data_IF_318899167073
#
_entry.id   IF_318899167073
#
_cell.length_a   1.000
_cell.length_b   1.000
_cell.length_c   1.000
_cell.angle_alpha   90.00
_cell.angle_beta   90.00
_cell.angle_gamma   90.00
#
_symmetry.space_group_name_H-M   'P 1'
#
loop_
_entity.id
_entity.type
_entity.pdbx_description
1 polymer ?
#
# COMPACT_ATOMS: atom_id res chain seq x y z
N UNK A 1 6.34 -5.45 -37.48
CA UNK A 1 5.08 -6.43 -38.53
C UNK A 1 4.40 -7.15 -37.69
N UNK A 2 3.42 -7.19 -37.44
CA UNK A 2 2.16 -7.57 -36.92
C UNK A 2 1.76 -8.72 -37.41
N UNK A 3 1.19 -10.25 -36.85
CA UNK A 3 0.93 -11.21 -37.66
C UNK A 3 -0.22 -11.49 -36.63
N UNK A 4 -1.14 -12.28 -37.47
CA UNK A 4 -2.23 -13.04 -36.73
C UNK A 4 -2.24 -14.50 -36.73
N UNK A 5 -2.51 -15.26 -35.64
CA UNK A 5 -2.82 -16.40 -35.46
C UNK A 5 -3.98 -16.77 -34.89
N UNK A 6 -4.64 -18.09 -35.12
CA UNK A 6 -6.03 -18.45 -34.69
C UNK A 6 -5.45 -19.84 -33.84
N UNK A 7 -6.24 -20.26 -33.00
CA UNK A 7 -5.85 -21.36 -32.29
C UNK A 7 -7.55 -21.81 -32.38
N UNK A 8 -7.92 -23.59 -32.55
CA UNK A 8 -8.91 -24.15 -31.78
C UNK A 8 -8.75 -25.14 -31.23
N UNK A 9 -9.76 -26.20 -31.48
CA UNK A 9 -9.83 -27.39 -30.51
C UNK A 9 -8.79 -28.18 -30.79
N UNK A 10 -8.37 -28.46 -31.63
CA UNK A 10 -6.83 -29.15 -31.95
C UNK A 10 -5.77 -28.86 -31.28
N UNK A 11 -5.64 -26.83 -31.09
CA UNK A 11 -4.45 -26.44 -30.40
C UNK A 11 -3.71 -27.03 -29.13
N UNK A 12 -2.72 -27.13 -28.79
CA UNK A 12 -2.15 -27.82 -27.46
C UNK A 12 -2.01 -26.37 -27.24
N UNK A 13 -1.91 -26.09 -25.82
CA UNK A 13 -0.82 -25.38 -25.04
C UNK A 13 -0.53 -25.88 -24.03
N UNK A 14 0.80 -25.14 -23.83
CA UNK A 14 2.17 -25.41 -22.71
C UNK A 14 2.38 -24.68 -22.41
N UNK A 15 3.07 -24.97 -20.76
CA UNK A 15 3.60 -24.32 -20.14
C UNK A 15 5.14 -23.83 -20.75
N UNK A 16 6.16 -23.42 -19.98
CA UNK A 16 7.36 -22.87 -20.09
C UNK A 16 8.36 -24.52 -20.20
N UNK A 17 7.55 -25.09 -19.46
CA UNK A 17 8.37 -26.48 -19.17
C UNK A 17 7.76 -27.69 -19.99
N UNK A 18 6.90 -27.21 -20.58
CA UNK A 18 5.94 -28.52 -21.62
C UNK A 18 5.00 -29.15 -21.22
N UNK A 19 4.43 -28.50 -19.99
CA UNK A 19 3.32 -29.45 -19.76
C UNK A 19 2.12 -28.81 -19.91
N UNK A 20 0.76 -29.22 -20.37
CA UNK A 20 -0.25 -28.64 -20.64
C UNK A 20 -0.93 -27.60 -19.49
N UNK A 21 -1.60 -26.37 -20.16
CA UNK A 21 -2.15 -25.55 -19.67
C UNK A 21 -3.26 -25.05 -19.92
N UNK A 22 -4.63 -24.30 -19.63
CA UNK A 22 -5.45 -23.75 -20.02
C UNK A 22 -4.75 -22.59 -21.22
N UNK A 23 -6.14 -22.77 -21.98
CA UNK A 23 -5.88 -21.32 -22.94
C UNK A 23 -5.87 -19.77 -22.02
N UNK A 24 -6.84 -19.91 -21.06
CA UNK A 24 -7.07 -18.73 -19.80
C UNK A 24 -5.48 -18.48 -19.06
N UNK A 25 -4.42 -19.25 -19.31
CA UNK A 25 -3.16 -18.97 -18.80
C UNK A 25 -2.75 -18.11 -19.36
N UNK A 26 -3.12 -17.93 -20.60
CA UNK A 26 -1.68 -17.20 -21.24
C UNK A 26 -2.40 -16.08 -21.53
N UNK A 27 -2.09 -14.57 -21.19
CA UNK A 27 -2.25 -13.21 -20.85
C UNK A 27 -1.50 -12.22 -22.17
N UNK A 28 -2.33 -11.33 -22.10
CA UNK A 28 -1.64 -10.39 -22.63
C UNK A 28 -0.24 -9.87 -22.45
N UNK A 29 0.45 -9.81 -23.46
CA UNK A 29 2.38 -9.60 -22.95
C UNK A 29 3.03 -10.83 -22.57
N UNK A 30 2.45 -11.85 -22.86
CA UNK A 30 3.15 -13.25 -22.83
C UNK A 30 3.97 -13.22 -24.17
N UNK A 31 5.36 -14.03 -23.79
CA UNK A 31 5.51 -14.41 -25.05
C UNK A 31 5.59 -16.19 -25.10
N UNK A 32 5.19 -16.36 -26.65
CA UNK A 32 4.91 -17.59 -26.62
C UNK A 32 5.68 -18.13 -27.77
N UNK A 33 5.94 -19.10 -27.67
CA UNK A 33 6.65 -20.08 -29.29
C UNK A 33 5.20 -20.78 -29.86
N UNK A 34 5.13 -20.53 -30.91
CA UNK A 34 4.35 -20.88 -32.29
C UNK A 34 5.20 -22.07 -33.03
N UNK A 35 4.15 -22.87 -32.91
CA UNK A 35 4.76 -24.03 -34.08
C UNK A 35 3.90 -24.45 -34.96
N UNK A 36 3.82 -25.01 -36.16
CA UNK A 36 2.83 -25.94 -36.67
C UNK A 36 1.97 -25.45 -37.61
N UNK A 37 1.93 -23.71 -37.13
CA UNK A 37 1.02 -23.12 -37.72
C UNK A 37 0.59 -23.38 -39.19
N UNK A 38 -0.75 -23.92 -39.40
CA UNK A 38 -1.01 -23.99 -41.34
C UNK A 38 -1.31 -22.57 -42.04
N UNK A 39 -1.29 -23.55 -43.33
CA UNK A 39 -2.10 -22.63 -43.88
C UNK A 39 -2.76 -21.31 -43.91
N UNK A 40 -3.64 -21.50 -43.10
CA UNK A 40 -4.68 -20.54 -42.88
C UNK A 40 -4.42 -19.90 -41.35
N UNK A 41 -3.23 -19.87 -40.85
CA UNK A 41 -2.50 -19.26 -39.62
C UNK A 41 -2.96 -19.98 -38.73
N UNK A 42 -3.78 -21.19 -38.18
CA UNK A 42 -4.01 -21.86 -36.96
C UNK A 42 -2.82 -22.52 -36.36
N UNK A 43 -2.42 -22.09 -35.40
CA UNK A 43 -1.46 -22.62 -34.58
C UNK A 43 -1.99 -24.43 -33.78
N UNK A 44 -0.93 -24.54 -34.30
CA UNK A 44 -0.98 -26.36 -33.63
C UNK A 44 -0.76 -26.26 -32.19
N UNK A 45 0.53 -25.81 -31.75
CA UNK A 45 0.98 -25.88 -30.52
C UNK A 45 1.13 -24.16 -29.87
N UNK A 46 0.90 -23.90 -29.17
CA UNK A 46 1.23 -22.21 -28.22
C UNK A 46 1.99 -22.63 -27.00
N UNK A 47 3.36 -22.36 -27.04
CA UNK A 47 3.89 -22.59 -25.41
C UNK A 47 4.11 -21.37 -25.01
N UNK A 48 4.08 -21.08 -23.63
CA UNK A 48 5.30 -19.89 -23.04
C UNK A 48 6.42 -20.42 -23.29
N UNK A 49 7.46 -19.51 -23.66
CA UNK A 49 8.84 -19.43 -23.99
C UNK A 49 9.47 -19.75 -22.91
N UNK A 50 10.88 -20.30 -23.10
CA UNK A 50 11.47 -20.74 -21.68
C UNK A 50 12.50 -19.59 -21.89
N UNK A 51 12.66 -19.27 -22.78
CA UNK A 51 13.64 -18.06 -23.27
C UNK A 51 13.39 -16.54 -22.36
N UNK A 52 12.48 -16.18 -21.76
CA UNK A 52 12.07 -15.21 -20.87
C UNK A 52 12.24 -15.39 -19.66
N UNK A 53 12.53 -14.06 -18.74
CA UNK A 53 11.88 -14.43 -17.94
C UNK A 53 10.78 -13.31 -17.16
N UNK A 54 10.30 -14.07 -16.24
CA UNK A 54 8.88 -13.18 -15.82
C UNK A 54 9.16 -12.88 -14.09
N UNK A 55 8.40 -11.69 -14.10
CA UNK A 55 7.81 -10.96 -12.92
C UNK A 55 6.73 -10.32 -12.32
N UNK A 56 5.39 -11.07 -12.32
CA UNK A 56 4.27 -11.09 -12.44
C UNK A 56 3.61 -10.04 -11.13
N UNK A 57 4.51 -9.57 -10.23
CA UNK A 57 3.66 -8.41 -9.43
C UNK A 57 4.75 -7.40 -8.76
N UNK A 58 5.31 -6.43 -9.67
CA UNK A 58 6.16 -5.62 -9.43
C UNK A 58 5.08 -4.11 -9.10
N UNK A 59 5.33 -3.82 -8.22
CA UNK A 59 5.15 -2.56 -7.63
C UNK A 59 6.35 -1.64 -6.78
N UNK A 60 7.06 -1.78 -6.89
CA UNK A 60 8.07 -0.50 -6.94
C UNK A 60 9.10 -0.87 -7.93
N UNK A 61 8.84 0.35 -8.47
CA UNK A 61 9.38 0.25 -10.04
C UNK A 61 9.82 2.28 -10.17
N UNK A 62 10.33 2.79 -10.98
CA UNK A 62 10.62 3.63 -11.40
C UNK A 62 10.73 3.54 -13.11
N UNK A 63 10.38 4.39 -13.79
CA UNK A 63 10.88 5.03 -15.17
C UNK A 63 11.73 6.02 -15.49
N UNK A 64 12.83 5.72 -15.60
CA UNK A 64 14.00 6.60 -16.66
C UNK A 64 13.55 6.92 -18.00
N UNK A 65 12.83 8.02 -18.12
CA UNK A 65 12.63 8.42 -19.44
C UNK A 65 13.60 8.61 -20.64
N UNK A 66 14.41 9.66 -19.89
CA UNK A 66 15.82 10.33 -20.60
C UNK A 66 17.39 8.86 -20.93
N UNK A 67 17.01 7.89 -20.33
CA UNK A 67 18.00 6.28 -20.44
C UNK A 67 16.80 5.25 -21.39
N UNK A 68 15.82 5.59 -21.20
CA UNK A 68 15.01 4.14 -21.33
C UNK A 68 15.01 3.19 -20.64
N UNK A 69 14.94 3.23 -19.51
CA UNK A 69 15.22 2.40 -18.37
C UNK A 69 13.87 2.58 -17.28
N UNK A 70 13.87 1.31 -17.53
CA UNK A 70 13.01 0.38 -15.58
C UNK A 70 13.36 -0.03 -15.09
N UNK A 71 13.76 0.48 -13.34
CA UNK A 71 14.08 0.28 -12.38
C UNK A 71 12.93 -0.54 -11.65
N UNK A 72 13.03 -2.09 -11.25
CA UNK A 72 12.48 -2.58 -10.03
C UNK A 72 13.50 -2.84 -9.46
N UNK A 73 13.13 -2.43 -8.28
CA UNK A 73 13.69 -2.55 -6.74
C UNK A 73 15.17 -1.72 -7.42
N UNK A 74 16.39 -2.89 -6.68
CA UNK A 74 17.94 -2.29 -7.02
C UNK A 74 18.41 -2.85 -8.34
N UNK A 75 17.59 -3.52 -9.27
CA UNK A 75 17.47 -3.47 -11.23
C UNK A 75 17.49 -2.87 -11.82
N UNK A 76 18.06 -2.54 -12.88
CA UNK A 76 17.64 -1.56 -14.10
C UNK A 76 17.87 -3.06 -15.37
N UNK A 77 16.29 -2.17 -15.90
CA UNK A 77 16.49 -2.90 -17.23
C UNK A 77 16.05 -1.90 -18.37
N UNK A 78 16.49 -2.07 -19.50
CA UNK A 78 16.33 -1.35 -21.03
C UNK A 78 15.00 -1.40 -21.43
N UNK A 79 14.12 -0.34 -21.83
CA UNK A 79 13.05 -0.14 -22.26
C UNK A 79 13.85 -0.03 -23.74
N UNK A 80 13.61 -0.92 -24.97
CA UNK A 80 14.00 -0.83 -26.33
C UNK A 80 12.58 -0.73 -27.36
N UNK A 81 12.59 -0.10 -28.45
CA UNK A 81 11.61 0.60 -29.25
C UNK A 81 10.80 -0.46 -29.58
N UNK A 82 10.85 -1.60 -29.49
CA UNK A 82 10.03 -2.90 -29.76
C UNK A 82 9.28 -3.56 -27.99
N UNK A 83 9.34 -3.15 -27.08
CA UNK A 83 8.90 -2.98 -26.27
C UNK A 83 7.39 -2.63 -25.66
N UNK A 84 6.42 -3.40 -25.60
CA UNK A 84 4.84 -3.31 -25.50
C UNK A 84 4.68 -3.23 -24.50
N UNK A 85 4.07 -2.28 -24.09
CA UNK A 85 3.18 -1.72 -22.68
C UNK A 85 1.89 -1.69 -23.19
N UNK A 86 0.76 -2.69 -22.01
CA UNK A 86 -0.31 -2.75 -22.22
C UNK A 86 -1.10 -2.54 -20.95
N UNK A 87 -2.04 -2.11 -21.16
CA UNK A 87 -3.19 -1.61 -20.08
C UNK A 87 -4.50 -1.58 -20.62
N UNK A 88 -4.91 -2.80 -20.04
CA UNK A 88 -6.31 -3.32 -20.43
C UNK A 88 -5.62 -3.82 -21.72
N UNK A 89 -7.22 -3.85 -22.48
CA UNK A 89 -6.96 -3.73 -23.93
C UNK A 89 -6.24 -3.15 -25.29
N UNK A 90 -5.50 -1.69 -24.79
CA UNK A 90 -4.61 -1.11 -24.61
C UNK A 90 -3.06 -0.87 -24.94
N UNK A 91 -2.37 -0.93 -26.18
CA UNK A 91 -1.04 -0.52 -26.29
C UNK A 91 -0.73 1.14 -26.01
N UNK A 92 -0.17 1.40 -24.80
CA UNK A 92 0.15 2.35 -24.18
C UNK A 92 1.88 2.96 -23.94
N UNK A 93 1.72 4.23 -23.73
CA UNK A 93 3.29 4.71 -23.43
C UNK A 93 3.47 4.34 -21.88
N UNK A 94 5.22 4.34 -22.02
CA UNK A 94 5.75 4.68 -20.71
C UNK A 94 5.17 6.18 -19.72
N UNK A 95 4.41 6.37 -20.49
CA UNK A 95 3.69 8.15 -19.81
C UNK A 95 2.73 7.80 -18.91
N UNK A 96 2.28 6.55 -19.76
CA UNK A 96 0.91 6.00 -19.08
C UNK A 96 1.13 5.28 -17.74
N UNK A 97 2.34 5.09 -17.32
CA UNK A 97 3.07 4.38 -16.19
C UNK A 97 2.91 5.34 -14.92
N UNK A 98 2.42 5.10 -13.64
CA UNK A 98 2.39 5.58 -12.53
C UNK A 98 3.04 4.45 -11.07
N UNK A 99 3.59 5.52 -10.11
CA UNK A 99 3.96 4.66 -9.04
C UNK A 99 2.91 3.60 -8.08
N UNK A 100 1.59 4.35 -9.03
CA UNK A 100 0.36 3.24 -8.08
C UNK A 100 -0.03 2.21 -9.28
N UNK A 101 0.33 1.86 -9.88
CA UNK A 101 0.30 0.68 -11.08
C UNK A 101 1.11 -0.38 -10.55
N UNK A 102 0.85 -1.60 -10.87
CA UNK A 102 0.71 -3.01 -10.43
C UNK A 102 1.34 -3.62 -12.02
N UNK A 103 2.68 -4.06 -11.97
CA UNK A 103 2.97 -4.96 -13.55
C UNK A 103 3.52 -6.16 -13.59
N UNK A 104 3.01 -6.64 -14.79
CA UNK A 104 3.91 -8.21 -15.08
C UNK A 104 4.37 -7.83 -16.07
N UNK A 105 5.97 -7.83 -15.97
CA UNK A 105 7.16 -7.79 -16.50
C UNK A 105 8.10 -9.07 -17.32
N UNK A 106 8.01 -8.92 -18.48
CA UNK A 106 9.10 -9.60 -19.83
C UNK A 106 9.74 -9.46 -20.07
N UNK A 107 10.94 -10.46 -19.71
CA UNK A 107 12.25 -9.82 -20.29
C UNK A 107 13.25 -10.91 -21.11
N UNK A 108 13.79 -10.38 -21.50
CA UNK A 108 15.18 -11.27 -21.71
C UNK A 108 16.52 -10.95 -21.66
N UNK A 109 17.27 -11.22 -20.55
CA UNK A 109 18.50 -10.71 -20.00
C UNK A 109 18.24 -9.40 -19.62
N UNK A 110 18.37 -8.19 -20.14
CA UNK A 110 18.19 -7.18 -19.18
C UNK A 110 17.65 -5.85 -20.13
N UNK A 111 17.01 -6.73 -20.77
CA UNK A 111 16.37 -6.24 -22.14
C UNK A 111 14.44 -6.30 -21.79
N UNK A 112 13.54 -5.84 -21.38
CA UNK A 112 12.36 -6.01 -21.65
C UNK A 112 11.73 -5.95 -22.72
N UNK A 113 10.69 -6.83 -23.16
CA UNK A 113 9.96 -7.29 -23.87
C UNK A 113 8.60 -6.75 -23.63
N UNK A 114 8.03 -6.75 -22.83
CA UNK A 114 6.55 -6.68 -22.89
C UNK A 114 6.38 -6.00 -21.24
N UNK A 115 5.80 -5.19 -21.40
CA UNK A 115 4.90 -4.76 -19.77
C UNK A 115 3.68 -4.95 -19.56
N UNK A 116 2.98 -5.44 -18.86
CA UNK A 116 1.32 -5.48 -18.52
C UNK A 116 0.66 -5.04 -17.60
N UNK A 117 0.39 -3.67 -17.36
CA UNK A 117 -0.81 -3.58 -16.21
C UNK A 117 -1.59 -4.11 -15.49
N UNK A 118 -1.52 -4.61 -14.39
CA UNK A 118 -2.29 -5.52 -13.85
C UNK A 118 -2.97 -5.26 -13.19
N UNK A 119 -2.56 -4.23 -12.59
CA UNK A 119 -3.23 -3.59 -11.64
C UNK A 119 -3.12 -1.82 -12.46
N UNK A 120 -4.14 -1.23 -12.78
CA UNK A 120 -3.90 0.11 -13.09
C UNK A 120 -4.31 1.30 -11.91
N UNK A 121 -4.55 2.29 -12.87
CA UNK A 121 -4.64 3.60 -12.11
C UNK A 121 -5.68 4.42 -12.71
N UNK A 122 -6.59 5.22 -11.88
CA UNK A 122 -7.43 6.36 -11.73
C UNK A 122 -6.87 7.49 -11.31
N UNK A 123 -7.78 8.75 -11.59
CA UNK A 123 -7.42 10.49 -10.83
C UNK A 123 -8.46 10.32 -9.94
N UNK A 124 -8.59 10.66 -8.70
CA UNK A 124 -9.53 11.18 -7.96
C UNK A 124 -9.30 12.76 -8.08
N UNK A 125 -10.16 13.44 -8.28
CA UNK A 125 -10.72 14.95 -8.23
C UNK A 125 -11.21 15.13 -7.16
N UNK A 126 -10.68 16.16 -6.48
CA UNK A 126 -11.78 17.03 -5.28
C UNK A 126 -12.23 18.20 -5.49
N UNK A 127 -13.46 18.27 -5.26
CA UNK A 127 -13.45 20.10 -5.33
C UNK A 127 -13.99 20.36 -4.07
N UNK A 128 -14.70 21.87 -3.78
CA UNK A 128 -15.01 22.25 -2.91
C UNK A 128 -13.72 22.16 -1.57
N UNK A 129 -12.72 22.04 -1.42
CA UNK A 129 -11.31 21.55 -0.49
C UNK A 129 -11.64 22.53 0.73
N UNK A 130 -11.83 23.69 0.69
CA UNK A 130 -11.58 24.75 1.68
C UNK A 130 -12.03 24.74 2.77
N UNK A 131 -13.00 23.75 2.95
CA UNK A 131 -13.48 23.65 4.33
C UNK A 131 -12.32 22.29 5.19
N UNK A 132 -11.81 21.90 4.45
CA UNK A 132 -10.71 20.50 4.47
C UNK A 132 -9.83 20.55 4.42
N UNK A 133 -9.03 21.83 3.80
CA UNK A 133 -7.53 21.96 3.76
C UNK A 133 -6.83 21.74 4.84
N UNK A 134 -5.21 21.21 4.66
CA UNK A 134 -4.58 20.92 5.76
C UNK A 134 -5.03 19.47 7.01
N UNK A 135 -6.27 18.74 5.96
CA UNK A 135 -6.69 18.23 7.28
C UNK A 135 -6.49 16.74 6.62
N UNK A 136 -6.84 15.27 6.44
CA UNK A 136 -6.42 14.11 6.00
C UNK A 136 -7.54 13.72 5.12
N UNK A 137 -7.67 13.50 3.62
CA UNK A 137 -8.43 12.31 2.98
C UNK A 137 -8.02 10.99 3.18
N UNK A 138 -8.87 10.18 3.90
CA UNK A 138 -8.21 8.50 3.85
C UNK A 138 -9.07 7.80 2.83
N UNK A 139 -8.69 7.04 2.20
CA UNK A 139 -9.04 5.80 0.88
C UNK A 139 -8.97 4.55 1.73
N UNK A 140 -10.12 3.86 1.89
CA UNK A 140 -9.67 2.57 3.04
C UNK A 140 -9.12 2.50 3.69
N UNK A 141 -8.23 1.79 3.97
CA UNK A 141 -7.26 1.30 4.77
C UNK A 141 -6.15 2.00 4.79
N UNK A 142 -5.70 1.66 3.70
CA UNK A 142 -4.10 2.21 3.01
C UNK A 142 -3.69 3.29 2.67
N UNK A 143 -4.56 4.59 2.15
CA UNK A 143 -4.07 5.71 1.50
C UNK A 143 -4.65 6.91 2.10
N UNK A 144 -3.64 7.01 2.64
CA UNK A 144 -3.87 9.08 3.36
C UNK A 144 -3.28 9.60 2.67
N UNK A 145 -3.59 11.03 2.28
CA UNK A 145 -3.28 12.41 1.87
C UNK A 145 -3.63 13.59 2.07
N UNK A 146 -2.62 14.48 2.82
CA UNK A 146 -3.37 16.23 2.98
C UNK A 146 -4.04 16.49 1.94
N UNK A 147 -5.27 17.15 2.22
CA UNK A 147 -5.91 17.64 1.48
C UNK A 147 -5.38 19.20 0.89
N UNK A 148 -5.33 19.20 -0.45
CA UNK A 148 -4.90 20.45 -0.76
C UNK A 148 -5.44 21.18 -1.50
N UNK A 149 -5.83 22.38 -2.07
CA UNK A 149 -6.58 23.02 -3.10
C UNK A 149 -6.56 22.47 -4.42
N UNK A 150 -7.85 22.34 -4.88
CA UNK A 150 -8.42 21.59 -6.12
C UNK A 150 -7.63 20.33 -6.31
N UNK A 151 -6.91 19.25 -5.03
CA UNK A 151 -6.50 18.42 -4.87
C UNK A 151 -6.99 17.69 -6.28
N UNK A 152 -5.63 16.68 -7.37
CA UNK A 152 -6.15 15.57 -7.90
C UNK A 152 -5.14 14.37 -7.61
N UNK A 153 -4.95 13.34 -7.11
CA UNK A 153 -4.22 12.37 -6.95
C UNK A 153 -4.56 10.91 -8.01
N UNK A 154 -3.47 10.32 -8.36
CA UNK A 154 -3.45 8.66 -8.70
C UNK A 154 -3.75 8.41 -7.95
N UNK A 155 -4.66 6.99 -8.07
CA UNK A 155 -5.10 6.68 -6.64
C UNK A 155 -5.51 4.88 -7.65
N UNK A 156 -4.77 3.66 -7.63
CA UNK A 156 -5.06 1.85 -8.03
C UNK A 156 -6.65 2.54 -8.40
N UNK A 157 -6.65 1.47 -9.47
CA UNK A 157 -8.14 1.02 -9.45
C UNK A 157 -8.72 -0.05 -8.30
N UNK A 158 -10.23 0.18 -8.25
CA UNK A 158 -10.97 -0.37 -7.08
C UNK A 158 -12.01 0.18 -6.28
N UNK A 159 -12.56 -0.18 -5.86
CA UNK A 159 -13.18 0.43 -4.69
C UNK A 159 -12.93 0.73 -3.55
N UNK A 160 -13.41 1.96 -2.96
CA UNK A 160 -13.00 2.53 -1.84
C UNK A 160 -13.90 3.33 -1.26
N UNK A 161 -13.84 3.08 0.50
CA UNK A 161 -14.60 4.31 1.57
C UNK A 161 -13.25 5.16 1.62
N UNK A 162 -13.82 6.66 0.57
CA UNK A 162 -13.41 8.12 0.96
C UNK A 162 -14.57 8.49 2.38
N UNK A 163 -12.95 9.03 2.88
CA UNK A 163 -13.50 9.77 4.35
C UNK A 163 -12.56 10.95 4.18
N UNK A 164 -13.26 11.98 4.90
CA UNK A 164 -12.47 13.57 5.69
C UNK A 164 -13.41 13.97 6.63
N UNK A 165 -12.23 14.13 7.44
CA UNK A 165 -12.82 15.00 8.39
C UNK A 165 -12.18 16.29 8.80
N UNK A 166 -12.55 17.73 9.29
CA UNK A 166 -11.78 19.10 9.84
C UNK A 166 -13.20 19.62 10.83
N UNK A 167 -12.62 19.96 11.90
CA UNK A 167 -12.73 21.03 13.00
C UNK A 167 -14.57 20.91 12.86
N UNK A 168 -14.95 19.22 13.19
CA UNK A 168 -16.22 18.59 13.90
C UNK A 168 -17.19 18.71 12.81
N UNK A 169 -16.75 18.80 10.80
CA UNK A 169 -17.37 18.14 10.24
C UNK A 169 -16.56 17.33 9.27
N UNK A 170 -17.36 16.67 8.33
CA UNK A 170 -16.87 15.29 7.20
C UNK A 170 -18.22 14.40 7.56
N UNK A 171 -17.69 13.08 6.33
CA UNK A 171 -18.69 12.25 6.35
C UNK A 171 -17.65 11.36 5.63
N UNK A 172 -18.17 10.08 4.65
CA UNK A 172 -17.81 9.00 4.24
C UNK A 172 -18.69 8.98 2.88
N UNK A 173 -17.95 8.37 1.93
CA UNK A 173 -19.08 7.62 0.82
C UNK A 173 -18.10 6.41 0.42
N UNK A 174 -18.93 5.82 -0.68
CA UNK A 174 -17.88 4.81 -1.28
C UNK A 174 -17.69 5.11 -2.73
N UNK A 175 -16.94 4.65 -3.20
CA UNK A 175 -16.19 5.58 -4.62
C UNK A 175 -16.13 4.17 -5.61
N UNK A 176 -16.02 4.44 -6.74
CA UNK A 176 -15.18 3.31 -7.65
C UNK A 176 -14.12 4.39 -8.36
N UNK A 177 -12.85 3.44 -8.45
CA UNK A 177 -11.71 4.48 -9.18
C UNK A 177 -11.57 3.56 -10.54
N UNK A 178 -11.58 3.73 -11.61
CA UNK A 178 -11.49 3.00 -13.00
C UNK A 178 -10.11 3.62 -13.55
N UNK A 179 -9.85 2.17 -13.78
CA UNK A 179 -8.63 2.53 -14.91
C UNK A 179 -8.43 3.42 -16.01
N UNK A 180 -7.62 4.75 -16.12
CA UNK A 180 -7.12 5.71 -17.16
C UNK A 180 -8.63 6.82 -17.17
N UNK A 181 -9.41 6.47 -16.15
CA UNK A 181 -10.96 7.59 -15.86
C UNK A 181 -10.53 8.82 -14.70
N UNK A 182 -11.44 10.06 -14.78
CA UNK A 182 -11.38 10.68 -13.34
C UNK A 182 -12.79 10.46 -12.51
N UNK A 183 -12.36 9.96 -11.33
CA UNK A 183 -13.06 10.30 -10.40
C UNK A 183 -13.53 11.45 -9.53
N UNK A 184 -14.81 12.11 -9.53
CA UNK A 184 -14.67 13.56 -9.59
C UNK A 184 -15.94 13.42 -7.64
N UNK A 185 -15.23 14.22 -6.69
CA UNK A 185 -15.79 14.22 -5.19
C UNK A 185 -15.83 15.13 -5.03
N UNK A 186 -17.15 15.66 -4.69
CA UNK A 186 -17.32 17.34 -4.26
C UNK A 186 -17.34 16.70 -2.69
N UNK A 187 -16.45 17.30 -1.83
CA UNK A 187 -16.39 17.56 -0.45
C UNK A 187 -17.70 18.32 0.21
N UNK A 188 -18.27 19.27 0.10
CA UNK A 188 -19.78 19.69 0.08
C UNK A 188 -20.47 18.72 0.66
N UNK A 189 -20.57 17.75 -0.43
CA UNK A 189 -21.45 16.54 0.32
C UNK A 189 -21.03 15.61 1.17
N UNK A 190 -19.84 15.41 1.46
CA UNK A 190 -19.59 14.92 2.79
C UNK A 190 -19.64 15.95 4.15
N UNK A 191 -19.93 16.98 3.93
CA UNK A 191 -19.85 18.04 5.30
C UNK A 191 -20.73 17.60 6.22
N UNK A 192 -22.08 17.27 5.76
CA UNK A 192 -22.91 16.79 7.04
C UNK A 192 -23.44 18.21 7.65
N UNK A 193 -24.40 17.74 8.65
CA UNK A 193 -25.18 18.89 9.84
C UNK A 193 -24.51 19.26 10.97
N UNK A 194 -23.48 20.31 10.18
CA UNK A 194 -22.85 20.73 11.95
C UNK A 194 -21.78 20.06 12.48
N UNK A 195 -21.25 20.89 13.56
CA UNK A 195 -19.80 19.47 14.34
C UNK A 195 -20.15 18.41 14.64
N UNK A 196 -19.65 17.50 13.93
CA UNK A 196 -19.71 16.07 14.62
C UNK A 196 -18.72 15.55 15.91
N UNK A 197 -19.05 14.75 16.75
CA UNK A 197 -18.62 14.47 17.49
C UNK A 197 -18.26 12.84 17.79
N UNK A 198 -17.38 12.32 18.11
CA UNK A 198 -16.94 10.59 18.20
C UNK A 198 -16.69 10.89 19.74
N UNK A 199 -17.50 9.39 20.05
CA UNK A 199 -17.32 9.28 22.05
C UNK A 199 -15.78 8.09 21.87
N UNK A 200 -14.87 8.32 22.08
CA UNK A 200 -13.81 7.45 22.11
C UNK A 200 -13.05 7.29 23.70
N UNK A 201 -13.02 5.73 23.67
CA UNK A 201 -12.59 4.90 24.47
C UNK A 201 -10.84 4.77 24.92
N UNK A 202 -10.00 5.54 25.62
CA UNK A 202 -8.83 5.56 25.84
C UNK A 202 -8.66 4.68 26.60
N UNK A 203 -7.55 3.43 26.08
CA UNK A 203 -7.03 2.03 26.89
C UNK A 203 -5.48 2.39 27.09
N UNK A 204 -4.94 2.60 28.40
CA UNK A 204 -3.79 2.91 28.35
C UNK A 204 -3.25 1.58 29.30
N UNK A 205 -1.93 1.26 29.16
CA UNK A 205 -1.35 0.11 29.85
C UNK A 205 -0.53 0.45 30.97
N UNK A 206 -0.17 1.94 31.17
CA UNK A 206 0.35 2.36 32.54
C UNK A 206 -0.55 3.26 33.44
N UNK A 207 -0.35 2.44 34.44
CA UNK A 207 -0.73 3.28 35.88
C UNK A 207 -0.45 4.57 36.19
N UNK A 208 -1.92 5.02 35.81
CA UNK A 208 -1.44 6.84 36.76
C UNK A 208 -1.13 7.70 35.64
N UNK A 209 -1.28 7.37 34.10
CA UNK A 209 -1.11 8.03 33.09
C UNK A 209 -1.77 9.24 33.17
N UNK A 210 -1.59 10.15 32.01
CA UNK A 210 -2.27 11.36 32.21
C UNK A 210 -2.39 11.54 30.33
N UNK A 211 -3.90 11.86 30.14
CA UNK A 211 -3.88 12.22 28.91
C UNK A 211 -4.50 13.19 28.46
N UNK A 212 -3.79 14.01 27.56
CA UNK A 212 -4.17 15.49 27.01
C UNK A 212 -4.73 15.43 25.92
N UNK A 213 -5.30 16.19 25.10
CA UNK A 213 -6.19 16.11 23.93
C UNK A 213 -5.95 17.36 23.42
N UNK A 214 -5.18 18.00 22.59
CA UNK A 214 -5.30 19.66 22.24
C UNK A 214 -4.83 20.68 23.09
N UNK A 215 -3.93 19.90 24.25
CA UNK A 215 -3.09 20.53 25.44
C UNK A 215 -4.03 20.30 26.71
N UNK A 216 -5.50 20.23 26.46
CA UNK A 216 -5.94 19.77 27.77
C UNK A 216 -6.59 18.60 27.92
N UNK A 217 -6.14 18.37 29.54
CA UNK A 217 -5.98 17.13 30.49
C UNK A 217 -7.48 16.87 29.87
N UNK A 218 -7.99 15.15 30.23
CA UNK A 218 -9.49 14.37 29.95
C UNK A 218 -9.27 13.49 30.87
N UNK A 219 -10.44 13.04 31.57
CA UNK A 219 -10.68 11.84 32.41
C UNK A 219 -11.53 10.86 31.28
N UNK A 220 -10.39 10.12 31.61
CA UNK A 220 -10.45 8.79 30.08
C UNK A 220 -11.00 7.74 30.97
N UNK A 221 -11.34 7.39 32.01
CA UNK A 221 -12.36 6.46 32.89
C UNK A 221 -13.69 6.65 32.42
N UNK A 222 -13.96 7.21 31.36
CA UNK A 222 -15.30 6.81 30.60
C UNK A 222 -14.76 7.36 29.28
N UNK A 223 -15.87 6.69 28.47
CA UNK A 223 -15.81 7.29 26.53
C UNK A 223 -16.04 9.10 26.56
N UNK A 224 -14.87 9.50 26.26
CA UNK A 224 -14.68 11.14 25.56
C UNK A 224 -14.89 11.16 24.55
N UNK A 225 -16.05 12.53 24.26
CA UNK A 225 -16.50 13.07 23.42
C UNK A 225 -15.01 14.19 22.95
N UNK A 226 -14.50 14.02 21.27
CA UNK A 226 -14.10 14.20 20.80
C UNK A 226 -14.35 15.07 19.20
N UNK A 227 -14.41 16.15 18.70
CA UNK A 227 -14.94 16.67 17.71
C UNK A 227 -14.29 15.70 16.51
N UNK A 228 -15.05 15.93 15.73
CA UNK A 228 -14.11 15.26 13.52
C UNK A 228 -12.78 16.29 13.95
N UNK A 229 -11.71 15.51 13.18
CA UNK A 229 -10.60 16.31 12.60
C UNK A 229 -9.54 16.17 13.17
N UNK A 230 -8.53 16.65 13.35
CA UNK A 230 -6.96 16.57 13.90
C UNK A 230 -6.86 16.96 14.95
N UNK A 231 -6.70 16.20 16.03
CA UNK A 231 -6.22 16.69 17.24
C UNK A 231 -4.94 16.14 17.51
N UNK A 232 -3.83 17.17 18.91
CA UNK A 232 -3.09 16.53 19.26
C UNK A 232 -3.38 15.83 20.40
N UNK A 233 -2.51 14.66 20.65
CA UNK A 233 -2.99 13.61 21.99
C UNK A 233 -1.63 13.11 22.01
N UNK A 234 -0.91 13.67 23.76
CA UNK A 234 0.05 13.37 24.67
C UNK A 234 -0.15 12.87 25.75
N UNK A 235 0.40 11.87 26.19
CA UNK A 235 0.18 11.10 27.18
C UNK A 235 1.66 11.42 27.79
N UNK A 236 1.56 11.54 29.42
CA UNK A 236 2.68 11.15 30.19
C UNK A 236 2.17 10.47 31.20
N UNK A 237 2.91 10.14 31.83
CA UNK A 237 3.00 8.75 33.04
C UNK A 237 4.84 9.05 33.70
N UNK A 238 4.36 8.74 35.34
CA UNK A 238 5.67 9.11 36.31
C UNK A 238 6.52 8.01 35.62
N UNK A 239 7.82 8.30 35.12
CA UNK A 239 9.24 7.05 35.22
C UNK A 239 9.09 7.09 33.69
N UNK A 240 8.16 7.38 32.73
CA UNK A 240 8.04 7.32 31.28
C UNK A 240 8.56 8.76 30.35
N UNK A 241 9.01 8.46 29.19
CA UNK A 241 9.00 9.56 28.01
C UNK A 241 7.87 10.21 27.57
N UNK A 242 7.37 11.42 27.68
CA UNK A 242 5.89 12.19 27.18
C UNK A 242 5.84 11.56 25.80
N UNK A 243 4.88 11.03 25.64
CA UNK A 243 4.46 10.35 23.97
C UNK A 243 3.35 11.48 23.33
N UNK A 244 3.95 11.64 22.07
CA UNK A 244 2.90 12.79 21.67
C UNK A 244 2.77 12.25 20.18
N UNK A 245 1.36 12.06 19.80
CA UNK A 245 1.13 11.32 18.61
C UNK A 245 -0.06 12.57 17.85
N UNK A 246 -0.41 12.55 16.55
CA UNK A 246 -1.24 13.23 16.04
C UNK A 246 -2.85 11.99 15.68
N UNK A 247 -3.98 12.57 16.80
CA UNK A 247 -4.83 11.49 16.31
C UNK A 247 -5.72 12.61 15.21
N UNK A 248 -6.36 11.12 14.50
CA UNK A 248 -7.45 12.10 13.29
C UNK A 248 -8.86 11.30 13.95
N UNK A 249 -9.66 12.39 14.23
CA UNK A 249 -11.02 11.74 14.62
C UNK A 249 -11.95 11.36 13.30
N UNK A 250 -12.71 10.74 12.57
CA UNK A 250 -13.54 10.51 11.73
C UNK A 250 -14.75 9.76 12.01
N UNK A 251 -14.45 8.95 12.61
CA UNK A 251 -15.88 7.82 13.19
C UNK A 251 -16.77 8.35 14.12
N UNK A 252 -18.03 7.85 14.26
CA UNK A 252 -19.04 8.04 15.46
C UNK A 252 -18.62 7.65 16.66
N UNK A 253 -17.59 6.74 17.18
CA UNK A 253 -17.03 5.70 17.94
C UNK A 253 -16.04 5.27 17.52
N UNK A 254 -14.78 5.19 18.80
CA UNK A 254 -13.53 4.26 18.78
C UNK A 254 -12.95 3.92 19.86
N UNK A 255 -11.91 2.98 20.23
CA UNK A 255 -11.18 2.40 21.10
C UNK A 255 -9.63 2.85 20.87
N UNK A 256 -9.01 3.25 21.25
CA UNK A 256 -7.53 3.69 21.51
C UNK A 256 -6.78 3.34 22.07
N UNK A 257 -5.88 2.02 21.83
CA UNK A 257 -5.63 1.44 22.94
C UNK A 257 -3.62 2.29 22.63
N UNK A 258 -3.26 2.82 24.15
CA UNK A 258 -2.15 3.39 24.35
C UNK A 258 -1.02 2.12 24.55
N UNK A 259 -0.22 1.88 24.25
CA UNK A 259 1.38 1.01 24.74
C UNK A 259 2.41 2.42 25.11
N UNK A 260 2.90 2.61 26.35
CA UNK A 260 4.24 3.52 26.46
C UNK A 260 4.91 2.30 26.78
N UNK A 261 6.37 2.82 25.90
CA UNK A 261 7.47 1.65 26.40
C UNK A 261 8.26 2.27 27.40
N UNK A 262 9.41 1.44 28.18
CA UNK A 262 9.50 2.28 29.22
C UNK A 262 11.05 2.09 28.35
N UNK A 263 11.72 3.12 27.67
CA UNK A 263 12.95 3.54 27.36
C UNK A 263 13.97 3.58 28.26
N UNK A 264 13.80 3.30 29.21
CA UNK A 264 15.00 3.94 30.60
C UNK A 264 15.71 2.83 30.67
N UNK A 265 17.11 2.14 29.27
CA UNK A 265 17.93 1.27 29.49
C UNK A 265 18.71 1.95 28.28
N UNK A 266 19.17 3.21 28.86
CA UNK A 266 20.34 4.13 28.19
C UNK A 266 21.60 4.57 29.46
N UNK A 267 21.65 3.81 29.58
CA UNK A 267 22.83 4.06 31.08
C UNK A 267 23.85 3.21 30.00
N UNK A 268 25.01 4.24 29.89
CA UNK A 268 26.13 3.51 29.61
C UNK A 268 27.10 2.46 29.42
N UNK A 269 27.32 1.56 28.59
CA UNK A 269 29.09 1.16 28.45
C UNK A 269 29.13 0.92 27.07
N UNK A 270 30.41 1.40 26.52
CA UNK A 270 31.25 1.27 25.22
C UNK A 270 31.27 0.15 24.69
N UNK A 271 31.12 -0.51 23.76
CA UNK A 271 32.05 -1.44 22.81
C UNK A 271 30.79 -2.61 22.62
N UNK A 272 31.21 -2.25 21.16
CA UNK A 272 30.81 -3.55 20.39
C UNK A 272 29.43 -3.89 19.35
N UNK A 273 29.34 -3.38 18.88
CA UNK A 273 28.51 -3.77 17.08
C UNK A 273 27.30 -4.98 17.11
N UNK A 274 26.51 -4.53 17.18
CA UNK A 274 25.12 -5.48 16.61
C UNK A 274 24.02 -4.70 16.78
N UNK A 275 23.69 -3.98 15.31
CA UNK A 275 22.27 -3.57 14.99
C UNK A 275 20.79 -4.24 14.70
N UNK A 276 20.31 -4.35 15.88
CA UNK A 276 19.18 -4.56 15.65
C UNK A 276 17.83 -3.79 15.89
N UNK A 277 17.05 -3.26 15.19
CA UNK A 277 15.91 -2.58 14.60
C UNK A 277 15.33 -2.80 15.32
N UNK A 278 15.19 -2.29 16.67
CA UNK A 278 13.92 -2.25 17.57
C UNK A 278 12.99 -1.07 17.34
N UNK A 279 12.17 -1.30 16.17
CA UNK A 279 10.96 -0.48 15.90
C UNK A 279 9.97 -0.25 16.95
N UNK A 280 10.11 0.42 18.11
CA UNK A 280 8.63 0.90 18.73
C UNK A 280 7.51 1.27 18.32
N UNK A 281 6.33 0.23 17.84
CA UNK A 281 5.23 0.49 17.52
C UNK A 281 4.63 1.11 18.61
N UNK A 282 3.90 2.20 18.56
CA UNK A 282 2.34 2.11 19.34
C UNK A 282 1.20 2.59 18.37
N UNK A 283 0.40 1.71 18.36
CA UNK A 283 -0.80 1.26 17.76
C UNK A 283 -1.77 2.43 18.66
N UNK A 284 -2.49 3.31 17.93
CA UNK A 284 -4.29 3.50 18.45
C UNK A 284 -4.79 3.09 17.03
N UNK A 285 -5.84 2.62 17.54
CA UNK A 285 -6.55 1.61 16.84
C UNK A 285 -8.38 1.82 17.24
N UNK A 286 -9.01 2.34 16.28
CA UNK A 286 -10.58 2.57 16.29
C UNK A 286 -11.18 1.26 15.72
N UNK A 287 -11.42 0.49 16.15
CA UNK A 287 -13.16 -0.36 15.88
C UNK A 287 -14.16 -0.01 15.73
N UNK A 288 -15.06 -0.27 14.79
CA UNK A 288 -16.47 0.11 14.57
C UNK A 288 -16.52 -1.20 15.08
N UNK A 289 -18.15 -1.48 15.79
CA UNK A 289 -19.14 -2.66 16.04
C UNK A 289 -19.70 -2.60 14.56
N UNK A 290 -19.31 -4.09 14.17
CA UNK A 290 -20.37 -4.66 13.33
C UNK A 290 -21.36 -5.90 13.95
N UNK A 291 -22.48 -5.69 13.37
CA UNK A 291 -23.76 -5.83 13.31
C UNK A 291 -23.66 -7.21 13.34
N UNK A 292 -24.10 -8.05 14.34
CA UNK A 292 -24.59 -9.32 14.67
C UNK A 292 -25.56 -9.91 13.28
N UNK A 293 -25.52 -10.77 11.78
CA UNK A 293 -27.00 -11.90 12.33
C UNK A 293 -26.30 -12.80 12.09
N UNK A 294 -26.82 -13.57 12.91
CA UNK A 294 -26.51 -14.95 13.24
C UNK A 294 -26.69 -16.42 12.60
N UNK A 295 -26.28 -17.38 12.14
CA UNK A 295 -26.72 -18.52 11.81
C UNK A 295 -26.13 -19.88 11.74
N UNK A 296 -25.68 -20.77 12.62
CA UNK A 296 -25.45 -21.93 12.44
C UNK A 296 -25.04 -23.24 11.69
N UNK A 297 -23.87 -23.88 11.23
CA UNK A 297 -23.86 -24.90 12.17
C UNK A 297 -22.89 -25.84 11.69
N UNK A 298 -22.44 -26.75 12.75
CA UNK A 298 -21.96 -28.02 12.65
C UNK A 298 -20.56 -28.52 11.40
N UNK A 299 -19.41 -28.65 12.75
CA UNK A 299 -19.03 -30.20 12.79
C UNK A 299 -17.87 -30.53 11.72
N UNK A 300 -16.64 -30.67 12.09
CA UNK A 300 -15.75 -31.82 12.41
C UNK A 300 -14.10 -31.62 12.00
N UNK A 301 -13.54 -31.98 13.09
CA UNK A 301 -11.97 -32.92 13.13
C UNK A 301 -11.34 -33.50 11.97
N UNK A 302 -10.36 -32.69 12.03
CA UNK A 302 -9.33 -33.79 12.07
C UNK A 302 -7.81 -33.11 12.07
N UNK A 303 -7.09 -34.18 13.28
CA UNK A 303 -5.60 -33.66 13.58
C UNK A 303 -4.71 -34.78 12.08
N UNK A 304 -3.26 -33.70 11.98
CA UNK A 304 -2.29 -34.34 11.97
C UNK A 304 -0.96 -34.29 12.05
N UNK A 305 -0.08 -33.98 13.05
CA UNK A 305 1.45 -33.68 13.32
C UNK A 305 2.49 -34.11 12.12
N UNK A 306 3.06 -33.42 12.24
CA UNK A 306 4.98 -33.65 12.34
C UNK A 306 5.83 -32.70 11.91
N UNK A 307 6.80 -32.02 12.60
CA UNK A 307 8.03 -32.78 13.04
C UNK A 307 8.90 -32.30 11.53
N UNK A 308 10.06 -31.88 11.77
CA UNK A 308 11.92 -31.90 11.41
C UNK A 308 12.34 -30.28 10.87
N UNK A 309 12.88 -30.35 11.47
CA UNK A 309 14.64 -29.91 12.20
C UNK A 309 15.42 -29.63 10.33
N UNK A 310 16.10 -28.96 10.41
CA UNK A 310 17.70 -28.68 10.43
C UNK A 310 18.43 -27.78 9.76
N UNK A 311 19.41 -27.38 10.19
CA UNK A 311 20.39 -26.76 9.99
C UNK A 311 21.03 -26.13 9.46
N UNK A 312 22.03 -25.11 9.01
CA UNK A 312 23.22 -25.13 7.85
C UNK A 312 23.28 -23.14 6.99
N UNK A 313 24.61 -23.62 8.61
CA UNK A 313 25.23 -21.75 8.42
C UNK A 313 26.07 -21.24 7.00
N UNK A 314 26.50 -20.69 7.08
CA UNK A 314 27.55 -20.24 6.42
C UNK A 314 27.45 -18.57 5.94
N UNK A 315 28.70 -17.96 6.48
CA UNK A 315 29.08 -16.59 6.60
C UNK A 315 29.70 -16.14 4.88
N UNK A 316 29.98 -15.13 4.97
CA UNK A 316 31.33 -13.72 4.61
C UNK A 316 30.92 -12.52 4.14
N UNK A 317 30.87 -11.29 5.08
CA UNK A 317 31.87 -10.50 5.12
C UNK A 317 32.69 -9.54 3.53
N UNK A 318 32.42 -8.47 3.54
CA UNK A 318 33.61 -7.58 4.21
C UNK A 318 32.77 -5.97 3.05
N UNK A 319 32.88 -5.16 4.02
CA UNK A 319 33.72 -3.33 3.92
C UNK A 319 33.74 -2.80 2.84
N UNK A 320 33.45 -1.75 2.49
CA UNK A 320 33.84 -0.51 3.58
C UNK A 320 33.74 1.25 2.62
N UNK A 321 33.28 2.21 3.58
CA UNK A 321 33.54 3.46 3.06
C UNK A 321 32.99 3.96 1.90
N UNK A 322 32.88 5.13 2.49
CA UNK A 322 32.71 6.43 3.29
C UNK A 322 32.67 7.11 2.39
N UNK A 323 31.93 8.74 2.40
CA UNK A 323 32.37 9.93 1.90
C UNK A 323 30.81 10.65 1.91
N UNK A 324 30.90 12.30 3.08
CA UNK A 324 30.31 13.25 3.46
C UNK A 324 30.40 13.90 1.84
N UNK A 325 29.34 14.49 1.83
CA UNK A 325 29.18 15.88 1.75
C UNK A 325 27.94 16.81 2.07
N UNK A 326 28.02 17.81 2.55
CA UNK A 326 27.06 18.85 2.90
C UNK A 326 26.82 19.90 2.26
N UNK A 327 25.35 20.35 1.43
CA UNK A 327 24.93 21.40 1.80
C UNK A 327 23.75 22.14 1.27
N UNK A 328 22.90 22.80 2.26
CA UNK A 328 22.48 23.71 1.92
C UNK A 328 20.89 23.48 1.78
N UNK A 329 20.10 23.38 2.70
CA UNK A 329 19.04 24.71 3.18
C UNK A 329 17.97 24.87 2.14
N UNK A 330 17.05 24.32 1.34
CA UNK A 330 15.71 25.56 1.31
C UNK A 330 14.31 24.48 2.05
N UNK A 331 13.59 25.04 3.29
CA UNK A 331 12.60 24.77 3.71
C UNK A 331 11.72 24.75 2.85
N UNK A 332 10.74 23.42 2.60
CA UNK A 332 9.26 23.10 1.81
C UNK A 332 8.96 21.89 3.37
N UNK A 333 7.78 22.31 3.70
CA UNK A 333 7.10 21.52 4.87
C UNK A 333 6.33 20.37 3.46
N UNK A 334 7.07 19.13 3.48
CA UNK A 334 7.00 18.20 2.88
C UNK A 334 7.04 17.35 4.06
N UNK A 335 6.04 16.42 5.05
CA UNK A 335 6.10 15.50 5.45
C UNK A 335 7.02 14.40 5.14
N UNK A 336 7.61 14.17 5.75
CA UNK A 336 9.03 13.25 5.16
C UNK A 336 8.22 11.78 5.09
N UNK A 337 9.09 11.22 4.25
CA UNK A 337 8.55 9.50 4.01
C UNK A 337 8.74 8.88 5.19
N UNK A 338 9.38 9.38 6.31
CA UNK A 338 9.06 8.40 7.61
C UNK A 338 7.89 9.28 8.57
N UNK A 339 7.29 10.37 8.13
CA UNK A 339 5.77 10.47 8.80
C UNK A 339 4.73 9.80 8.90
N UNK A 340 4.96 9.71 7.02
CA UNK A 340 3.70 8.35 6.10
C UNK A 340 4.10 7.11 6.96
N UNK A 341 5.73 6.82 6.71
CA UNK A 341 5.96 5.11 6.99
C UNK A 341 5.21 5.00 8.55
N UNK A 342 5.28 5.93 9.89
CA UNK A 342 5.09 5.78 11.09
C UNK A 342 3.36 5.54 11.10
N UNK A 343 2.85 6.21 10.51
CA UNK A 343 1.89 6.38 10.29
C UNK A 343 0.80 5.41 9.69
N UNK A 344 1.74 4.75 8.61
CA UNK A 344 1.32 3.43 7.77
C UNK A 344 1.32 2.04 8.92
N UNK A 345 2.48 1.92 9.18
CA UNK A 345 2.96 0.62 9.96
C UNK A 345 1.91 0.80 10.97
N UNK A 346 0.96 1.91 11.35
CA UNK A 346 0.16 1.85 13.07
C UNK A 346 -1.18 1.19 11.94
N UNK A 347 -1.52 1.53 10.84
CA UNK A 347 -2.63 0.65 10.37
C UNK A 347 -2.48 -1.03 9.69
N UNK A 348 -1.19 -1.36 9.71
CA UNK A 348 -0.90 -2.80 8.82
C UNK A 348 -0.65 -3.65 9.84
N UNK A 349 -0.48 -3.26 11.24
CA UNK A 349 -0.60 -4.46 12.58
C UNK A 349 -2.21 -4.31 12.89
N UNK A 350 -3.05 -3.64 12.48
CA UNK A 350 -4.68 -3.89 12.52
C UNK A 350 -4.97 -4.74 11.72
N UNK A 351 -4.51 -5.24 10.67
CA UNK A 351 -5.20 -5.96 9.63
C UNK A 351 -4.37 -7.60 9.88
N UNK A 352 -3.66 -7.43 10.30
CA UNK A 352 -2.94 -8.97 10.98
C UNK A 352 -3.57 -9.56 11.78
N UNK A 353 -4.18 -9.19 12.58
CA UNK A 353 -4.49 -9.86 14.22
C UNK A 353 -6.23 -10.50 13.78
N UNK A 354 -6.31 -11.29 12.54
CA UNK A 354 -7.35 -12.31 12.37
C UNK A 354 -7.13 -13.49 11.93
#
# INVERSE_FOLDING_TARGET
>A
MQYQYYYGLTTGFFDKYGNHMSVSDIHQGDVVDISGADSDGKAKRIQKSDKVWTNDAVTNFSVDKNKSVLEIGNSSYRLGERTMIFSGSDVVDTDSLTAQDKLAVVGIDKDIVSISVTTGHGTLQLSNTSLFEGSFLQLGDRIFAEITKDMSLDVPEGCYTLAVANNGWGGSTDIEIKRGETTKVNLNDLKGEGPKKSSILFEVDVQGAKIYVDGSEIDYTSPVEITYGKHTLKVTADGYDTWTRTLYVNSKEATIQITINDDTDSSANDSSGTKTNSTGSSQATAQTPSETASERADEKDNQSTSQGSTTGSSQSTNSSRGTNNKSSDSSKNSLTNKDISDYLSTLTSLLSSK
#
